data_IF_847023210345
#
_entry.id   IF_847023210345
#
_cell.length_a   1.000
_cell.length_b   1.000
_cell.length_c   1.000
_cell.angle_alpha   90.00
_cell.angle_beta   90.00
_cell.angle_gamma   90.00
#
_symmetry.space_group_name_H-M   'P 1'
#
loop_
_entity.id
_entity.type
_entity.pdbx_description
1 polymer ?
#
# COMPACT_ATOMS: atom_id res chain seq x y z
N UNK A 1 25.97 4.99 -70.80
CA UNK A 1 26.95 4.41 -70.11
C UNK A 1 26.45 4.45 -68.39
N UNK A 2 26.12 5.84 -67.89
CA UNK A 2 25.52 5.78 -66.59
C UNK A 2 24.90 4.97 -66.16
N UNK A 3 23.64 4.61 -67.02
CA UNK A 3 22.65 3.70 -65.84
C UNK A 3 23.05 2.35 -66.02
N UNK A 4 24.02 1.74 -66.93
CA UNK A 4 24.37 0.46 -66.73
C UNK A 4 25.48 -0.13 -65.71
N UNK A 5 26.29 0.96 -65.66
CA UNK A 5 26.80 1.01 -64.63
C UNK A 5 26.52 0.92 -62.77
N UNK A 6 25.44 1.99 -62.96
CA UNK A 6 24.29 1.92 -61.74
C UNK A 6 23.66 0.48 -61.67
N UNK A 7 23.29 -0.09 -62.34
CA UNK A 7 22.40 -1.32 -61.93
C UNK A 7 23.22 -2.34 -62.13
N UNK A 8 24.80 -2.60 -62.53
CA UNK A 8 25.50 -3.34 -62.05
C UNK A 8 26.24 -3.12 -60.57
N UNK A 9 26.11 -2.17 -60.07
CA UNK A 9 26.48 -1.51 -58.94
C UNK A 9 25.10 -2.18 -57.60
N UNK A 10 24.18 -2.04 -57.70
CA UNK A 10 23.07 -2.07 -57.40
C UNK A 10 23.20 -3.59 -56.86
N UNK A 11 23.45 -4.97 -57.98
CA UNK A 11 23.00 -6.17 -58.26
C UNK A 11 24.55 -6.60 -57.42
N UNK A 12 25.38 -6.19 -57.15
CA UNK A 12 26.15 -6.55 -56.65
C UNK A 12 26.06 -6.61 -54.87
N UNK A 13 25.91 -5.17 -54.45
CA UNK A 13 25.25 -4.38 -53.30
C UNK A 13 24.11 -5.30 -52.85
N UNK A 14 23.31 -5.53 -53.88
CA UNK A 14 22.02 -6.80 -53.27
C UNK A 14 22.58 -8.48 -53.20
N UNK A 15 23.77 -9.07 -53.98
CA UNK A 15 24.65 -10.09 -53.78
C UNK A 15 25.29 -10.13 -52.19
N UNK A 16 26.06 -8.75 -51.87
CA UNK A 16 26.71 -9.16 -50.90
C UNK A 16 25.68 -8.80 -49.48
N UNK A 17 24.51 -8.58 -50.21
CA UNK A 17 23.65 -8.13 -49.01
C UNK A 17 22.79 -8.98 -48.16
N UNK A 18 22.25 -10.25 -49.18
CA UNK A 18 22.23 -11.98 -49.33
C UNK A 18 22.93 -12.41 -48.70
N UNK A 19 24.26 -11.96 -49.16
CA UNK A 19 25.55 -13.55 -48.57
C UNK A 19 25.60 -13.09 -46.97
N UNK A 20 25.14 -11.58 -47.03
CA UNK A 20 25.38 -11.14 -45.54
C UNK A 20 24.17 -11.48 -44.33
N UNK A 21 22.61 -11.72 -45.09
CA UNK A 21 21.78 -12.37 -44.48
C UNK A 21 21.86 -13.19 -44.48
N UNK A 22 22.38 -14.59 -45.16
CA UNK A 22 22.22 -15.82 -44.82
C UNK A 22 23.57 -16.14 -43.91
N UNK A 23 24.89 -15.73 -43.81
CA UNK A 23 25.47 -15.82 -42.65
C UNK A 23 25.36 -15.39 -41.51
N UNK A 24 24.52 -14.34 -41.44
CA UNK A 24 23.78 -14.01 -39.96
C UNK A 24 22.82 -15.23 -39.47
N UNK A 25 22.58 -15.39 -40.24
CA UNK A 25 21.26 -16.78 -40.09
C UNK A 25 21.58 -17.95 -40.08
N UNK A 26 23.10 -18.36 -40.29
CA UNK A 26 23.65 -20.08 -39.90
C UNK A 26 24.27 -19.59 -38.47
N UNK A 27 24.89 -18.14 -38.46
CA UNK A 27 25.31 -18.23 -37.07
C UNK A 27 24.50 -17.71 -36.03
N UNK A 28 22.95 -17.46 -36.26
CA UNK A 28 21.72 -17.43 -35.41
C UNK A 28 21.80 -18.47 -35.10
N UNK A 29 21.21 -19.64 -36.07
CA UNK A 29 21.47 -21.03 -35.78
C UNK A 29 22.03 -21.58 -35.23
N UNK A 30 23.10 -21.75 -34.96
CA UNK A 30 24.29 -21.93 -34.45
C UNK A 30 24.43 -21.70 -33.44
N UNK A 31 24.52 -20.28 -32.68
CA UNK A 31 23.91 -19.69 -31.65
C UNK A 31 22.49 -20.31 -30.82
N UNK A 32 21.47 -20.54 -31.47
CA UNK A 32 20.23 -21.16 -31.02
C UNK A 32 20.08 -22.51 -30.97
N UNK A 33 21.35 -23.57 -31.31
CA UNK A 33 21.58 -24.80 -30.97
C UNK A 33 22.35 -24.74 -29.57
N UNK A 34 23.30 -23.93 -29.35
CA UNK A 34 24.54 -24.13 -28.11
C UNK A 34 23.30 -23.35 -27.16
N UNK A 35 22.29 -22.19 -27.18
CA UNK A 35 22.17 -21.85 -26.46
C UNK A 35 20.35 -21.20 -26.82
N UNK A 36 19.81 -21.99 -26.80
CA UNK A 36 18.12 -22.39 -27.34
C UNK A 36 17.40 -21.35 -26.67
N UNK A 37 16.45 -20.19 -27.44
CA UNK A 37 15.96 -19.18 -26.93
C UNK A 37 14.72 -19.69 -26.47
N UNK A 38 14.07 -18.87 -25.03
CA UNK A 38 13.07 -19.16 -24.29
C UNK A 38 11.47 -19.20 -25.26
N UNK A 39 11.42 -20.45 -24.64
CA UNK A 39 9.68 -20.61 -25.54
C UNK A 39 9.13 -20.04 -24.12
N UNK A 40 8.16 -19.55 -25.03
CA UNK A 40 6.63 -18.90 -24.11
C UNK A 40 6.61 -19.42 -23.24
N UNK A 41 5.87 -20.50 -23.06
CA UNK A 41 5.24 -21.54 -22.36
C UNK A 41 6.41 -21.52 -21.08
N UNK A 42 7.52 -20.93 -21.37
CA UNK A 42 8.53 -21.64 -20.05
C UNK A 42 9.37 -20.26 -19.19
N UNK A 43 8.62 -19.38 -19.55
CA UNK A 43 9.22 -17.56 -19.77
C UNK A 43 8.65 -17.24 -18.34
N UNK A 44 7.84 -17.96 -17.83
CA UNK A 44 7.30 -17.66 -16.14
C UNK A 44 8.63 -18.33 -15.44
N UNK A 45 8.97 -19.17 -15.58
CA UNK A 45 9.87 -20.16 -14.75
C UNK A 45 11.31 -19.52 -14.90
N UNK A 46 11.51 -19.02 -16.19
CA UNK A 46 13.10 -18.10 -16.92
C UNK A 46 13.00 -16.84 -15.93
N UNK A 47 12.31 -16.18 -15.63
CA UNK A 47 11.64 -14.68 -14.92
C UNK A 47 12.01 -14.96 -13.87
N UNK A 48 11.00 -16.35 -12.87
CA UNK A 48 11.27 -16.06 -11.39
C UNK A 48 12.76 -16.61 -11.06
N UNK A 49 13.51 -17.31 -11.32
CA UNK A 49 14.76 -17.45 -11.59
C UNK A 49 15.45 -16.45 -12.18
N UNK A 50 15.04 -15.20 -12.68
CA UNK A 50 16.49 -14.65 -13.21
C UNK A 50 16.78 -13.66 -12.42
N UNK A 51 17.81 -13.76 -11.98
CA UNK A 51 18.79 -12.82 -11.18
C UNK A 51 18.97 -11.33 -11.48
N UNK A 52 18.24 -10.77 -12.30
CA UNK A 52 17.92 -9.19 -12.45
C UNK A 52 16.20 -9.14 -12.63
N UNK A 53 15.77 -9.72 -11.98
CA UNK A 53 14.37 -9.49 -11.57
C UNK A 53 14.00 -9.23 -10.41
N UNK A 54 13.09 -7.79 -10.49
CA UNK A 54 12.97 -6.95 -9.41
C UNK A 54 12.62 -7.90 -8.17
N UNK A 55 13.31 -7.21 -7.09
CA UNK A 55 12.52 -8.22 -5.78
C UNK A 55 11.09 -7.75 -5.34
N UNK A 56 10.04 -8.96 -5.64
CA UNK A 56 8.70 -8.71 -5.72
C UNK A 56 8.19 -9.86 -4.40
N UNK A 57 7.18 -9.56 -3.43
CA UNK A 57 6.76 -9.82 -2.97
C UNK A 57 5.75 -11.08 -3.32
N UNK A 58 5.08 -12.16 -2.52
CA UNK A 58 4.34 -13.50 -2.88
C UNK A 58 3.70 -13.19 -3.21
N UNK A 59 2.55 -12.38 -2.65
CA UNK A 59 1.13 -11.65 -3.66
C UNK A 59 1.73 -11.29 -4.37
N UNK A 60 2.27 -10.39 -5.08
CA UNK A 60 2.31 -9.27 -6.11
C UNK A 60 3.05 -10.97 -7.60
N UNK A 61 3.96 -11.71 -7.15
CA UNK A 61 4.26 -12.71 -7.45
C UNK A 61 3.22 -13.71 -8.37
N UNK A 62 2.33 -13.92 -7.65
CA UNK A 62 1.24 -14.81 -7.68
C UNK A 62 0.08 -13.68 -8.58
N UNK A 63 0.04 -12.42 -8.34
CA UNK A 63 -0.57 -11.59 -9.11
C UNK A 63 -0.32 -11.59 -10.53
N UNK A 64 1.41 -11.39 -10.62
CA UNK A 64 2.17 -11.23 -11.81
C UNK A 64 2.06 -12.78 -12.76
N UNK A 65 1.98 -14.52 -12.15
CA UNK A 65 1.96 -15.26 -12.80
C UNK A 65 0.97 -15.18 -13.49
N UNK A 66 -0.56 -14.92 -12.95
CA UNK A 66 -1.94 -15.07 -13.36
C UNK A 66 -1.77 -13.92 -14.34
N UNK A 67 -1.39 -12.84 -14.33
CA UNK A 67 -1.59 -12.18 -15.53
C UNK A 67 -0.49 -12.47 -16.57
N UNK A 68 0.37 -13.13 -16.66
CA UNK A 68 1.34 -13.54 -17.52
C UNK A 68 0.40 -14.99 -18.21
N UNK A 69 0.17 -15.81 -17.52
CA UNK A 69 -0.39 -17.09 -17.74
C UNK A 69 -1.97 -16.88 -18.76
N UNK A 70 -2.21 -15.86 -18.38
CA UNK A 70 -3.56 -15.30 -19.35
C UNK A 70 -2.93 -14.70 -20.79
N UNK A 71 -2.32 -13.99 -20.65
CA UNK A 71 -1.72 -13.87 -21.95
C UNK A 71 -0.70 -14.99 -22.95
N UNK A 72 -0.18 -15.46 -22.19
CA UNK A 72 0.02 -17.07 -22.94
C UNK A 72 -0.95 -18.04 -23.60
N UNK A 73 -1.79 -17.75 -22.43
CA UNK A 73 -2.84 -18.96 -23.02
C UNK A 73 -3.82 -18.33 -24.34
N UNK A 74 -3.76 -16.59 -24.51
CA UNK A 74 -4.86 -16.13 -25.16
C UNK A 74 -3.88 -16.08 -26.32
N UNK A 75 -2.12 -15.96 -26.16
CA UNK A 75 -1.48 -16.22 -27.39
C UNK A 75 -0.96 -17.65 -27.95
N UNK A 76 -1.43 -18.36 -27.19
CA UNK A 76 -1.25 -19.97 -27.50
C UNK A 76 -2.83 -20.08 -28.35
N UNK A 77 -3.89 -19.39 -28.14
CA UNK A 77 -4.98 -19.84 -28.76
C UNK A 77 -5.43 -19.10 -30.10
N UNK A 78 -4.71 -18.01 -30.29
CA UNK A 78 -5.11 -17.00 -31.28
C UNK A 78 -4.00 -17.09 -32.13
N UNK A 79 -3.06 -17.50 -31.90
CA UNK A 79 -1.46 -17.31 -32.43
C UNK A 79 -1.08 -18.69 -32.20
N UNK A 80 -1.34 -19.61 -33.19
CA UNK A 80 -0.38 -21.20 -32.97
C UNK A 80 1.22 -21.22 -33.39
N UNK A 81 1.21 -20.64 -34.26
CA UNK A 81 2.70 -19.93 -35.07
C UNK A 81 3.72 -19.49 -33.81
N UNK A 82 3.35 -18.87 -32.71
CA UNK A 82 4.18 -18.08 -31.38
C UNK A 82 4.70 -19.61 -31.06
N UNK A 83 5.79 -19.79 -30.37
CA UNK A 83 6.71 -20.82 -29.55
C UNK A 83 7.72 -20.00 -28.86
N UNK A 84 8.22 -19.26 -29.32
CA UNK A 84 8.93 -18.63 -28.76
C UNK A 84 8.56 -16.84 -28.33
N UNK A 85 9.62 -16.73 -27.06
CA UNK A 85 9.58 -14.95 -26.98
C UNK A 85 9.31 -13.88 -27.72
N UNK A 86 10.87 -14.70 -28.48
CA UNK A 86 10.94 -13.60 -29.57
C UNK A 86 9.82 -13.36 -31.02
N UNK A 87 9.27 -14.57 -31.38
CA UNK A 87 8.46 -14.40 -31.91
C UNK A 87 7.02 -13.43 -31.77
N UNK A 88 6.99 -13.02 -30.35
CA UNK A 88 6.10 -12.08 -30.09
C UNK A 88 6.59 -10.74 -30.63
N UNK A 89 5.87 -10.50 -31.47
CA UNK A 89 6.11 -8.93 -32.33
C UNK A 89 5.12 -7.72 -32.22
N UNK A 90 5.57 -6.66 -32.95
CA UNK A 90 4.58 -5.86 -32.30
C UNK A 90 3.46 -5.74 -32.44
N UNK A 91 2.87 -6.22 -33.61
CA UNK A 91 0.93 -6.95 -34.46
C UNK A 91 1.07 -7.77 -33.02
N UNK A 92 1.35 -8.78 -32.21
CA UNK A 92 0.95 -9.74 -31.51
C UNK A 92 0.59 -8.74 -30.09
N UNK A 93 1.50 -7.73 -29.62
CA UNK A 93 1.11 -6.98 -28.70
C UNK A 93 0.12 -6.41 -28.42
N UNK A 94 0.28 -5.33 -29.86
CA UNK A 94 -1.04 -4.58 -30.41
C UNK A 94 -2.44 -5.31 -30.36
N UNK A 95 -2.18 -6.34 -30.74
CA UNK A 95 -3.61 -7.71 -30.79
C UNK A 95 -3.95 -7.58 -29.26
N UNK A 96 -3.14 -7.90 -28.42
CA UNK A 96 -3.52 -8.41 -27.24
C UNK A 96 -3.85 -6.91 -26.25
N UNK A 97 -2.78 -5.91 -26.71
CA UNK A 97 -3.89 -5.17 -26.38
C UNK A 97 -5.50 -4.38 -26.62
N UNK A 98 -5.83 -4.40 -27.78
CA UNK A 98 -6.95 -4.72 -28.24
C UNK A 98 -8.01 -5.92 -27.69
N UNK A 99 -7.40 -6.59 -26.91
CA UNK A 99 -7.98 -7.92 -26.53
C UNK A 99 -8.32 -7.44 -25.34
N UNK A 100 -7.48 -7.09 -24.85
CA UNK A 100 -7.53 -6.67 -23.00
C UNK A 100 -9.07 -5.12 -23.10
N UNK A 101 -8.89 -4.91 -24.54
CA UNK A 101 -9.42 -3.59 -24.24
C UNK A 101 -11.39 -3.90 -24.36
N UNK A 102 -11.53 -4.70 -25.61
CA UNK A 102 -12.50 -5.63 -26.07
C UNK A 102 -12.98 -6.46 -25.01
N UNK A 103 -12.59 -6.83 -23.45
CA UNK A 103 -12.81 -7.57 -22.57
C UNK A 103 -12.89 -6.43 -21.31
N UNK A 104 -13.56 -5.28 -22.16
CA UNK A 104 -14.13 -4.47 -20.65
C UNK A 104 -12.69 -4.11 -19.54
N UNK A 105 -11.77 -4.41 -19.64
CA UNK A 105 -10.98 -4.26 -18.35
C UNK A 105 -10.76 -2.88 -17.64
N UNK A 106 -10.61 -2.38 -16.39
CA UNK A 106 -10.29 -1.50 -16.26
C UNK A 106 -8.83 -1.18 -17.28
N UNK A 107 -8.68 0.41 -17.12
CA UNK A 107 -7.53 1.23 -17.33
C UNK A 107 -6.51 0.97 -16.49
N UNK A 108 -6.59 0.67 -15.28
CA UNK A 108 -6.04 0.43 -14.14
C UNK A 108 -4.63 -1.12 -14.40
N UNK A 109 -5.88 -1.87 -15.01
CA UNK A 109 -5.40 -3.28 -15.56
C UNK A 109 -5.20 -3.53 -16.28
N UNK A 110 -5.54 -2.86 -17.57
CA UNK A 110 -4.90 -2.99 -19.02
C UNK A 110 -3.16 -2.45 -18.38
N UNK A 111 -3.12 -1.20 -17.95
CA UNK A 111 -1.89 -0.75 -17.37
C UNK A 111 -1.22 -1.77 -17.10
N UNK A 112 -1.44 -2.29 -15.74
CA UNK A 112 -0.86 -3.80 -14.97
C UNK A 112 -0.69 -4.70 -15.76
N UNK A 113 -1.20 -5.06 -17.11
CA UNK A 113 -0.79 -6.13 -17.64
C UNK A 113 0.49 -5.53 -18.53
N UNK A 114 0.03 -4.66 -19.16
CA UNK A 114 1.22 -3.94 -20.58
C UNK A 114 2.48 -3.52 -19.46
N UNK A 115 2.56 -2.82 -18.53
CA UNK A 115 3.68 -3.25 -17.42
C UNK A 115 4.60 -4.59 -17.23
N UNK A 116 3.84 -5.34 -16.66
CA UNK A 116 4.32 -7.01 -16.67
C UNK A 116 4.46 -7.02 -17.77
N UNK A 117 4.01 -7.25 -18.97
CA UNK A 117 4.65 -7.91 -20.14
C UNK A 117 6.04 -7.24 -20.60
N UNK A 118 5.80 -5.65 -20.49
CA UNK A 118 6.83 -5.10 -20.22
C UNK A 118 8.11 -5.71 -19.46
N UNK A 119 8.29 -5.84 -18.69
CA UNK A 119 9.29 -6.20 -17.16
C UNK A 119 9.87 -7.47 -17.38
N UNK A 120 8.83 -8.73 -17.78
CA UNK A 120 9.19 -10.20 -18.22
C UNK A 120 10.09 -10.05 -19.55
N UNK A 121 9.56 -9.21 -19.92
CA UNK A 121 10.34 -9.16 -21.96
C UNK A 121 11.46 -8.10 -21.45
N UNK A 122 11.76 -7.35 -20.58
CA UNK A 122 13.18 -6.50 -20.81
C UNK A 122 13.49 -6.97 -19.72
N UNK A 123 13.22 -7.96 -18.75
CA UNK A 123 14.03 -8.88 -17.86
C UNK A 123 14.89 -9.70 -18.42
N UNK A 124 14.10 -10.77 -19.13
CA UNK A 124 14.51 -12.19 -20.14
C UNK A 124 15.10 -11.55 -21.67
N UNK A 125 15.61 -10.41 -21.63
CA UNK A 125 15.58 -9.92 -23.23
C UNK A 125 16.64 -11.09 -23.69
N UNK A 126 17.58 -10.66 -23.12
CA UNK A 126 19.16 -11.24 -23.42
C UNK A 126 18.95 -12.81 -23.70
N UNK A 127 18.47 -13.46 -22.83
CA UNK A 127 18.50 -14.72 -23.15
C UNK A 127 16.88 -15.78 -23.99
N UNK A 128 16.07 -14.45 -23.84
CA UNK A 128 15.23 -14.37 -24.89
C UNK A 128 15.41 -14.32 -26.73
N UNK A 129 16.71 -13.33 -26.53
CA UNK A 129 17.06 -13.16 -27.56
C UNK A 129 16.10 -11.97 -28.97
N UNK A 130 15.42 -11.05 -27.80
CA UNK A 130 14.99 -10.36 -28.40
C UNK A 130 15.71 -9.32 -29.21
N UNK A 131 15.33 -8.86 -30.15
CA UNK A 131 15.64 -7.49 -31.18
C UNK A 131 15.20 -6.32 -30.50
N UNK A 132 13.60 -6.36 -30.11
CA UNK A 132 12.98 -5.40 -29.35
C UNK A 132 12.31 -5.49 -28.74
N UNK A 133 11.99 -4.82 -27.44
CA UNK A 133 10.51 -5.15 -26.57
C UNK A 133 9.05 -4.35 -27.11
N UNK A 134 8.55 -5.35 -27.35
CA UNK A 134 7.22 -5.00 -28.05
C UNK A 134 6.21 -4.08 -27.33
N UNK A 135 6.43 -4.28 -25.47
CA UNK A 135 5.81 -3.62 -24.72
C UNK A 135 6.01 -2.50 -23.65
N UNK A 136 6.93 -1.57 -25.24
CA UNK A 136 7.48 -0.15 -24.65
C UNK A 136 5.89 0.89 -24.66
N UNK A 137 6.38 2.07 -24.01
CA UNK A 137 5.38 2.67 -23.70
C UNK A 137 4.80 3.50 -25.61
N UNK A 138 5.80 3.67 -26.20
CA UNK A 138 5.59 4.31 -27.54
C UNK A 138 4.97 3.32 -28.50
N UNK A 139 5.28 1.91 -28.41
CA UNK A 139 4.63 0.77 -29.12
C UNK A 139 2.45 0.53 -28.58
N UNK A 140 2.74 0.73 -26.77
CA UNK A 140 1.29 0.58 -26.21
C UNK A 140 1.27 1.71 -25.46
N UNK A 141 0.17 3.05 -25.78
CA UNK A 141 0.10 3.68 -24.60
C UNK A 141 -0.77 3.51 -23.95
N UNK A 142 -0.58 3.92 -22.33
CA UNK A 142 -0.72 3.68 -21.33
C UNK A 142 -1.98 4.44 -21.29
N UNK A 143 -3.48 3.98 -20.85
CA UNK A 143 -4.46 4.53 -20.38
C UNK A 143 -4.50 5.00 -18.94
N UNK A 144 -5.12 6.40 -19.18
CA UNK A 144 -5.08 7.34 -17.85
C UNK A 144 -6.23 6.37 -17.37
N UNK A 145 -6.10 6.00 -15.94
CA UNK A 145 -6.85 5.71 -14.95
C UNK A 145 -7.97 7.20 -14.60
N UNK A 146 -9.33 6.88 -14.71
CA UNK A 146 -10.10 7.99 -13.89
C UNK A 146 -9.47 7.56 -12.40
N UNK A 147 -9.05 9.33 -11.70
CA UNK A 147 -8.92 8.86 -10.24
C UNK A 147 -10.20 8.45 -9.35
N UNK A 148 -10.57 7.52 -9.18
CA UNK A 148 -11.46 6.59 -8.12
C UNK A 148 -11.17 7.10 -6.85
N UNK A 149 -11.17 8.34 -6.35
CA UNK A 149 -11.32 7.97 -4.87
C UNK A 149 -12.36 7.47 -4.21
N UNK A 150 -11.57 6.82 -3.08
CA UNK A 150 -12.95 6.01 -2.34
C UNK A 150 -14.09 7.20 -1.71
N UNK A 151 -15.18 7.17 -1.43
CA UNK A 151 -16.10 8.31 -0.84
C UNK A 151 -15.42 8.17 0.65
N UNK A 152 -15.49 9.30 0.90
CA UNK A 152 -15.29 9.25 2.96
C UNK A 152 -16.69 9.17 3.32
N UNK A 153 -16.71 9.52 4.59
CA UNK A 153 -17.83 8.76 5.20
C UNK A 153 -18.05 10.02 5.79
N UNK A 154 -19.30 10.35 6.54
CA UNK A 154 -19.88 11.37 7.19
C UNK A 154 -19.91 10.67 8.82
N UNK A 155 -20.27 11.47 9.53
CA UNK A 155 -19.81 11.83 11.62
C UNK A 155 -20.78 11.06 11.44
N UNK A 156 -22.31 11.07 10.96
CA UNK A 156 -23.15 10.36 11.15
C UNK A 156 -23.63 8.92 10.66
N UNK A 157 -23.02 8.60 9.79
CA UNK A 157 -22.77 7.40 9.20
C UNK A 157 -21.50 6.29 9.94
N UNK A 158 -20.88 7.76 10.36
CA UNK A 158 -19.33 6.33 11.03
C UNK A 158 -19.90 6.12 12.37
N UNK A 159 -21.07 7.09 13.16
CA UNK A 159 -21.71 6.69 14.36
C UNK A 159 -22.72 5.45 13.89
N UNK A 160 -23.25 5.34 13.13
CA UNK A 160 -24.17 4.48 12.82
C UNK A 160 -23.59 3.37 12.80
N UNK A 161 -22.24 2.70 12.10
CA UNK A 161 -21.36 2.23 11.82
C UNK A 161 -21.03 1.15 12.80
N UNK A 162 -20.31 2.38 13.94
CA UNK A 162 -19.38 1.86 14.65
C UNK A 162 -20.73 1.63 16.75
N UNK A 163 -22.07 2.33 16.26
CA UNK A 163 -22.99 1.82 17.58
C UNK A 163 -23.29 0.19 17.17
N UNK A 164 -23.86 0.19 16.07
CA UNK A 164 -24.54 -1.34 15.20
C UNK A 164 -23.30 -2.85 15.58
N UNK A 165 -21.78 -2.11 15.37
CA UNK A 165 -20.43 -3.03 15.46
C UNK A 165 -20.60 -4.06 17.00
N UNK A 166 -20.46 -5.30 17.26
CA UNK A 166 -20.09 -5.90 17.81
C UNK A 166 -18.65 -6.26 18.28
N UNK A 167 -18.27 -6.68 19.37
CA UNK A 167 -16.76 -7.52 19.26
C UNK A 167 -15.96 -6.82 18.43
N UNK A 168 -14.90 -7.42 18.02
CA UNK A 168 -13.66 -7.00 17.09
C UNK A 168 -14.26 -6.47 16.15
N UNK A 169 -15.36 -6.64 15.88
CA UNK A 169 -15.38 -5.36 14.19
C UNK A 169 -16.07 -4.19 14.69
N UNK A 170 -16.43 -3.62 15.96
CA UNK A 170 -16.54 -2.40 16.74
C UNK A 170 -14.96 -2.15 16.60
N UNK A 171 -14.64 -2.32 17.76
CA UNK A 171 -13.00 -1.87 17.88
C UNK A 171 -12.06 -2.01 16.66
N UNK A 172 -12.38 -2.91 15.28
CA UNK A 172 -11.55 -3.05 14.15
C UNK A 172 -12.50 -1.48 13.46
N UNK A 173 -13.53 -0.98 13.75
CA UNK A 173 -14.14 0.57 12.95
C UNK A 173 -13.31 1.49 13.63
N UNK A 174 -13.11 1.38 15.31
CA UNK A 174 -12.58 2.16 15.88
C UNK A 174 -10.59 2.66 15.55
N UNK A 175 -10.70 1.16 15.26
CA UNK A 175 -9.26 1.75 15.15
C UNK A 175 -8.59 2.40 13.86
N UNK A 176 -9.82 1.76 13.02
CA UNK A 176 -9.31 2.48 11.53
C UNK A 176 -9.83 3.96 11.03
N UNK A 177 -10.64 4.34 12.07
CA UNK A 177 -11.34 5.53 12.21
C UNK A 177 -10.50 6.43 12.50
N UNK A 178 -9.55 5.85 13.94
CA UNK A 178 -8.62 6.68 14.63
C UNK A 178 -7.74 6.53 14.70
N UNK A 179 -7.09 5.73 13.59
CA UNK A 179 -5.37 5.55 13.31
C UNK A 179 -4.99 5.87 12.07
N UNK A 180 -6.51 5.98 11.28
CA UNK A 180 -6.03 5.59 9.29
C UNK A 180 -5.06 4.51 9.11
N UNK A 181 -5.06 3.24 9.65
CA UNK A 181 -4.15 2.20 9.58
C UNK A 181 -4.92 1.23 8.44
N UNK A 182 -4.50 0.88 7.61
CA UNK A 182 -4.94 -0.18 6.41
C UNK A 182 -5.71 -1.49 7.06
N UNK A 183 -6.29 -1.71 6.74
CA UNK A 183 -7.59 -3.24 6.96
C UNK A 183 -6.16 -4.26 7.54
N UNK A 184 -5.05 -4.46 6.87
CA UNK A 184 -4.26 -5.80 6.73
C UNK A 184 -3.60 -5.02 8.30
N UNK A 185 -2.94 -3.77 8.53
CA UNK A 185 -2.29 -3.51 9.31
C UNK A 185 -3.08 -3.53 10.58
N UNK A 186 -4.61 -2.88 10.72
CA UNK A 186 -5.63 -3.07 11.86
C UNK A 186 -5.82 -4.74 12.44
N UNK A 187 -5.96 -5.59 11.32
CA UNK A 187 -6.33 -6.93 11.40
C UNK A 187 -5.16 -7.88 12.39
N UNK A 188 -3.88 -7.11 12.07
CA UNK A 188 -2.70 -7.82 12.31
C UNK A 188 -1.81 -7.25 13.61
N UNK A 189 -2.63 -6.36 13.55
CA UNK A 189 -2.47 -5.30 14.59
C UNK A 189 -2.07 -6.44 16.33
N UNK A 190 -0.53 -6.59 17.08
CA UNK A 190 0.28 -7.27 18.35
C UNK A 190 -0.59 -5.81 19.07
N UNK A 191 -0.71 -6.63 20.64
CA UNK A 191 -0.76 -5.73 21.56
C UNK A 191 0.67 -5.48 22.01
N UNK A 192 1.53 -6.13 21.24
CA UNK A 192 3.54 -5.37 21.66
C UNK A 192 3.39 -4.34 20.70
N UNK A 193 2.65 -3.90 20.04
CA UNK A 193 2.53 -2.50 18.97
C UNK A 193 2.07 -1.56 19.43
N UNK A 194 1.06 -1.60 20.56
CA UNK A 194 0.04 -0.70 21.69
C UNK A 194 1.03 -0.77 23.00
N UNK A 195 1.32 0.48 23.23
CA UNK A 195 2.04 1.34 24.10
C UNK A 195 0.74 2.28 25.58
N UNK A 196 0.05 1.53 25.98
CA UNK A 196 -1.43 1.84 26.60
C UNK A 196 -0.35 3.01 27.51
N UNK A 197 0.48 3.44 27.85
CA UNK A 197 1.20 4.33 29.09
C UNK A 197 1.49 5.49 28.49
N UNK A 198 2.11 5.30 27.33
CA UNK A 198 2.45 6.76 26.27
C UNK A 198 2.01 7.23 25.40
N UNK A 199 1.06 6.37 25.28
CA UNK A 199 -0.67 6.37 24.64
C UNK A 199 -0.61 5.99 22.74
N UNK A 200 0.46 5.17 22.60
CA UNK A 200 0.86 5.34 21.19
C UNK A 200 0.82 3.88 20.38
N UNK A 201 0.64 3.81 18.86
CA UNK A 201 1.00 2.53 18.58
C UNK A 201 1.89 2.85 17.37
N UNK A 202 2.41 1.82 17.68
CA UNK A 202 4.01 1.80 17.02
C UNK A 202 3.88 0.40 15.87
N UNK A 203 3.94 0.86 14.71
CA UNK A 203 3.43 -0.37 13.79
C UNK A 203 4.14 -0.03 12.17
N UNK A 204 4.62 -1.36 11.71
CA UNK A 204 5.67 -1.22 10.19
C UNK A 204 4.48 -1.99 9.60
N UNK A 205 4.21 -1.17 9.07
CA UNK A 205 3.24 -1.20 7.99
C UNK A 205 3.48 -2.42 7.09
N UNK A 206 2.08 -3.74 7.20
CA UNK A 206 2.87 -4.65 6.27
C UNK A 206 3.27 -4.54 4.58
N UNK A 207 2.41 -3.55 4.03
CA UNK A 207 2.65 -3.05 2.80
C UNK A 207 4.38 -2.60 2.47
N UNK A 208 4.81 -2.29 3.30
CA UNK A 208 6.28 -1.81 3.10
C UNK A 208 7.32 -2.28 3.79
N UNK A 209 6.90 -2.97 5.21
CA UNK A 209 7.99 -4.10 5.97
C UNK A 209 8.58 -4.52 4.97
N UNK A 210 8.39 -4.97 4.28
CA UNK A 210 10.12 -5.50 3.28
C UNK A 210 10.61 -4.86 2.61
N UNK A 211 10.26 -3.98 1.83
CA UNK A 211 11.24 -2.84 1.81
C UNK A 211 12.21 -2.02 2.92
N UNK A 212 11.08 -1.27 3.43
CA UNK A 212 11.46 -0.17 4.14
C UNK A 212 10.70 -0.78 5.75
N UNK A 213 11.48 -1.37 6.35
CA UNK A 213 10.62 -1.32 7.88
C UNK A 213 10.39 -0.17 8.59
N UNK A 214 10.26 0.97 8.54
CA UNK A 214 9.77 2.07 9.07
C UNK A 214 8.67 1.82 9.93
N UNK A 215 8.71 1.78 11.52
CA UNK A 215 7.58 2.53 11.86
C UNK A 215 6.97 3.45 11.50
N UNK A 216 5.40 3.38 11.79
CA UNK A 216 4.65 4.64 11.98
C UNK A 216 4.27 4.72 13.31
N UNK A 217 4.47 6.30 13.83
CA UNK A 217 3.77 6.30 15.25
C UNK A 217 2.70 6.70 15.24
N UNK A 218 1.54 6.51 15.99
CA UNK A 218 0.21 6.92 15.94
C UNK A 218 0.20 7.10 16.96
N UNK A 219 -0.78 8.53 17.44
CA UNK A 219 -1.37 8.85 18.83
C UNK A 219 -2.44 7.74 19.44
N UNK A 220 -2.82 7.61 19.68
CA UNK A 220 -4.02 7.20 20.78
C UNK A 220 -5.21 8.09 20.94
N UNK A 221 -6.32 7.54 20.63
CA UNK A 221 -7.38 8.80 20.23
C UNK A 221 -7.93 8.18 22.24
N UNK A 222 -8.68 9.32 22.60
CA UNK A 222 -9.16 8.74 23.79
C UNK A 222 -10.24 7.46 24.18
N UNK A 223 -11.34 8.16 22.96
CA UNK A 223 -12.02 7.15 22.99
C UNK A 223 -11.52 5.94 22.54
N UNK A 224 -10.70 5.74 21.73
CA UNK A 224 -9.73 4.38 21.25
C UNK A 224 -9.18 4.02 22.77
N UNK A 225 -8.25 4.77 23.19
CA UNK A 225 -7.83 4.18 24.91
C UNK A 225 -9.07 3.58 25.65
N UNK A 226 -10.38 4.17 26.09
CA UNK A 226 -11.02 3.95 26.77
C UNK A 226 -10.91 1.57 26.07
N UNK A 227 -11.85 1.79 25.19
CA UNK A 227 -11.91 0.83 24.38
C UNK A 227 -11.00 -0.41 24.91
N UNK A 228 -9.47 -0.15 24.37
CA UNK A 228 -8.98 -0.86 24.35
C UNK A 228 -8.25 -1.29 26.12
N UNK A 229 -8.44 -0.52 26.88
CA UNK A 229 -8.68 -0.37 28.55
C UNK A 229 -9.56 -1.60 28.65
N UNK A 230 -10.66 -1.87 28.31
CA UNK A 230 -11.65 -2.59 28.97
C UNK A 230 -11.77 -3.93 28.34
N UNK A 231 -10.62 -4.63 27.82
CA UNK A 231 -10.09 -5.46 26.95
C UNK A 231 -8.82 -6.15 28.89
N UNK A 232 -9.38 -7.04 29.44
CA UNK A 232 -8.49 -7.25 30.46
C UNK A 232 -7.21 -8.11 29.93
N UNK A 233 -6.41 -7.69 31.21
CA UNK A 233 -4.91 -8.14 30.68
C UNK A 233 -4.51 -9.64 30.35
N UNK A 234 -5.65 -10.41 30.97
CA UNK A 234 -6.05 -11.97 31.11
C UNK A 234 -6.39 -12.36 30.22
N UNK A 235 -7.09 -11.53 29.16
CA UNK A 235 -7.65 -12.08 28.15
C UNK A 235 -6.86 -11.45 26.98
N UNK A 236 -5.43 -10.90 26.93
CA UNK A 236 -5.03 -10.18 26.03
C UNK A 236 -4.43 -11.83 25.32
N UNK A 237 -4.14 -11.92 24.06
CA UNK A 237 -3.21 -12.93 23.28
C UNK A 237 -2.62 -12.50 22.51
N UNK A 238 -1.64 -12.71 21.19
CA UNK A 238 -0.78 -11.88 20.65
C UNK A 238 -1.29 -10.66 19.58
N UNK A 239 -2.47 -10.97 19.21
CA UNK A 239 -3.20 -9.80 18.40
C UNK A 239 -4.05 -9.05 19.27
N UNK A 240 -4.60 -8.10 19.25
CA UNK A 240 -5.35 -7.28 19.18
C UNK A 240 -7.26 -8.23 18.74
N UNK A 241 -6.98 -8.72 17.71
CA UNK A 241 -8.10 -9.13 16.94
C UNK A 241 -7.59 -10.93 16.69
N UNK A 242 -7.69 -11.57 17.29
CA UNK A 242 -7.00 -13.12 17.35
C UNK A 242 -8.34 -13.73 16.21
N UNK A 243 -9.59 -13.70 16.29
CA UNK A 243 -9.75 -13.86 15.08
C UNK A 243 -9.89 -13.19 13.82
N UNK A 244 -9.97 -12.44 13.39
CA UNK A 244 -9.01 -11.29 12.25
C UNK A 244 -8.12 -11.74 12.30
N UNK A 245 -7.11 -12.02 13.04
CA UNK A 245 -5.66 -12.51 12.63
C UNK A 245 -5.14 -13.62 11.70
N UNK A 246 -6.26 -14.38 12.44
CA UNK A 246 -6.08 -16.17 11.74
C UNK A 246 -6.70 -15.92 10.39
N UNK A 247 -8.13 -14.91 10.18
CA UNK A 247 -8.62 -15.48 8.52
C UNK A 247 -7.66 -14.24 7.98
N UNK A 248 -7.03 -13.31 8.37
CA UNK A 248 -5.61 -12.21 7.65
C UNK A 248 -4.79 -13.42 7.24
N UNK A 249 -3.81 -14.13 7.80
CA UNK A 249 -2.88 -14.90 7.55
C UNK A 249 -3.18 -16.17 7.13
N UNK A 250 -4.36 -16.63 7.43
CA UNK A 250 -4.96 -17.38 6.36
C UNK A 250 -5.30 -17.50 4.79
N UNK A 251 -5.15 -16.37 4.82
CA UNK A 251 -5.41 -15.84 3.20
C UNK A 251 -6.67 -15.69 3.18
N UNK A 252 -7.71 -15.47 4.01
CA UNK A 252 -9.08 -15.00 4.21
C UNK A 252 -9.55 -13.79 4.13
N UNK A 253 -8.87 -13.22 3.48
CA UNK A 253 -9.12 -11.23 3.46
C UNK A 253 -10.60 -10.67 2.71
N UNK A 254 -10.64 -11.46 1.78
CA UNK A 254 -12.19 -11.60 0.83
C UNK A 254 -12.91 -11.68 2.37
N UNK A 255 -13.31 -13.12 2.96
CA UNK A 255 -14.17 -12.96 4.07
C UNK A 255 -14.33 -11.53 4.90
N UNK A 256 -13.08 -11.18 5.59
CA UNK A 256 -13.30 -9.83 6.52
C UNK A 256 -13.98 -8.83 5.47
N UNK A 257 -13.44 -8.58 4.30
CA UNK A 257 -14.16 -7.53 3.08
C UNK A 257 -15.32 -7.64 3.61
N UNK A 258 -15.97 -8.54 3.04
CA UNK A 258 -17.51 -9.15 2.45
C UNK A 258 -17.99 -8.97 4.28
N UNK A 259 -17.26 -9.62 5.26
CA UNK A 259 -18.25 -8.94 6.24
C UNK A 259 -18.09 -7.77 6.18
N UNK A 260 -17.17 -6.42 6.69
CA UNK A 260 -17.47 -5.48 6.43
C UNK A 260 -18.43 -4.60 5.56
N UNK A 261 -18.53 -5.23 4.36
CA UNK A 261 -19.04 -4.77 3.52
C UNK A 261 -20.85 -4.84 3.66
N UNK A 262 -20.96 -6.08 4.14
CA UNK A 262 -22.16 -6.23 4.45
C UNK A 262 -22.58 -5.29 5.32
N UNK A 263 -22.00 -5.60 6.94
CA UNK A 263 -22.01 -4.15 7.84
C UNK A 263 -22.31 -2.58 7.37
N UNK A 264 -21.26 -2.56 6.07
CA UNK A 264 -21.88 -0.87 5.69
C UNK A 264 -23.50 -0.79 5.29
N UNK A 265 -23.72 -1.49 4.42
CA UNK A 265 -25.15 -2.05 4.01
C UNK A 265 -26.11 -2.14 4.76
N UNK A 266 -25.93 -3.08 5.47
CA UNK A 266 -26.77 -2.84 6.97
C UNK A 266 -27.16 -1.31 7.34
N UNK A 267 -26.51 -0.83 7.16
CA UNK A 267 -26.24 0.55 8.03
C UNK A 267 -26.83 1.53 6.63
N UNK A 268 -26.92 1.39 5.74
CA UNK A 268 -27.33 2.22 4.83
C UNK A 268 -26.60 2.94 4.20
N UNK A 269 -25.14 2.31 3.66
CA UNK A 269 -24.09 2.97 3.43
C UNK A 269 -23.81 2.04 2.02
N UNK A 270 -24.07 2.59 1.15
CA UNK A 270 -23.83 1.61 -0.33
C UNK A 270 -22.25 1.48 -0.78
N UNK A 271 -21.65 0.92 -0.68
CA UNK A 271 -20.43 0.30 -0.80
C UNK A 271 -19.72 -0.27 -2.48
N UNK A 272 -21.20 -0.01 -3.28
CA UNK A 272 -20.77 -0.27 -5.06
C UNK A 272 -21.45 1.04 -5.34
N UNK A 273 -20.66 1.69 -6.68
CA UNK A 273 -21.20 2.87 -6.93
C UNK A 273 -22.27 2.52 -7.71
N UNK A 274 -23.51 2.96 -7.82
CA UNK A 274 -24.36 2.67 -9.27
C UNK A 274 -24.23 2.63 -10.52
N UNK A 275 -25.00 1.67 -10.68
CA UNK A 275 -24.63 1.26 -12.39
C UNK A 275 -23.40 0.25 -12.41
N UNK A 276 -22.88 -0.25 -11.30
CA UNK A 276 -21.66 -1.02 -11.64
C UNK A 276 -21.85 -2.44 -10.34
N UNK A 277 -21.40 -3.57 -10.88
CA UNK A 277 -21.56 -4.99 -10.21
C UNK A 277 -23.33 -5.61 -10.43
N UNK A 278 -23.03 -6.56 -9.72
CA UNK A 278 -25.03 -7.09 -9.55
C UNK A 278 -24.85 -7.59 -10.72
N UNK A 279 -26.22 -7.90 -11.56
CA UNK A 279 -26.93 -7.80 -12.39
C UNK A 279 -26.43 -6.89 -13.89
N UNK A 280 -25.19 -6.30 -13.29
CA UNK A 280 -24.38 -5.32 -14.50
C UNK A 280 -23.57 -6.61 -15.45
N UNK A 281 -23.25 -6.09 -16.64
CA UNK A 281 -22.27 -6.57 -17.05
C UNK A 281 -20.85 -5.68 -16.55
N UNK A 282 -20.78 -4.94 -15.84
CA UNK A 282 -19.79 -4.35 -15.35
C UNK A 282 -19.22 -4.82 -14.02
N UNK A 283 -18.14 -4.72 -14.14
CA UNK A 283 -17.58 -4.96 -12.62
C UNK A 283 -17.63 -3.66 -11.64
N UNK A 284 -18.10 -4.50 -10.26
CA UNK A 284 -18.46 -3.43 -9.51
C UNK A 284 -17.41 -2.25 -8.98
N UNK A 285 -17.83 -1.73 -8.50
CA UNK A 285 -16.55 -0.41 -8.69
C UNK A 285 -16.87 0.05 -6.85
N UNK A 286 -15.88 -0.69 -6.10
CA UNK A 286 -15.94 -0.35 -5.00
C UNK A 286 -15.70 1.11 -4.59
N UNK A 287 -17.22 1.97 -4.09
CA UNK A 287 -16.73 3.22 -3.45
C UNK A 287 -17.04 3.45 -2.57
N UNK A 288 -16.96 3.01 -0.96
CA UNK A 288 -16.60 2.30 0.07
C UNK A 288 -16.16 1.23 0.54
N UNK A 289 -15.98 1.02 1.30
CA UNK A 289 -15.08 0.34 2.22
C UNK A 289 -14.64 0.60 3.11
N UNK A 290 -13.60 -0.26 4.01
CA UNK A 290 -12.87 -0.63 4.69
C UNK A 290 -11.40 1.04 5.22
N UNK A 291 -10.90 0.93 3.50
CA UNK A 291 -10.30 1.94 2.95
C UNK A 291 -10.50 3.51 2.99
N UNK A 292 -12.05 3.81 3.11
CA UNK A 292 -12.80 4.95 3.11
C UNK A 292 -12.47 5.46 4.38
N UNK A 293 -12.43 4.61 5.56
CA UNK A 293 -12.29 4.72 6.83
C UNK A 293 -11.05 5.90 7.01
N UNK A 294 -9.91 5.58 6.19
CA UNK A 294 -8.84 6.02 5.81
C UNK A 294 -8.80 7.00 5.52
N UNK A 295 -9.44 7.34 4.49
CA UNK A 295 -9.74 8.59 3.58
C UNK A 295 -10.14 9.91 4.89
N UNK A 296 -11.77 9.59 5.00
CA UNK A 296 -12.12 9.86 6.05
C UNK A 296 -11.51 10.52 7.32
N UNK A 297 -10.37 9.66 8.04
CA UNK A 297 -9.26 10.09 8.82
C UNK A 297 -8.79 11.27 8.40
N UNK A 298 -7.68 11.55 7.01
CA UNK A 298 -6.76 12.30 6.76
C UNK A 298 -7.82 13.33 6.39
N UNK A 299 -9.18 13.31 6.12
CA UNK A 299 -9.83 14.54 5.83
C UNK A 299 -10.57 14.79 7.34
N UNK A 300 -10.98 14.36 8.22
CA UNK A 300 -10.68 14.56 9.40
C UNK A 300 -9.55 15.19 10.31
N UNK A 301 -8.63 14.94 10.18
CA UNK A 301 -7.42 15.60 10.37
C UNK A 301 -7.15 16.66 10.22
N UNK A 302 -7.58 16.86 8.60
CA UNK A 302 -7.17 18.23 7.95
C UNK A 302 -8.55 19.08 8.23
N UNK A 303 -9.70 19.02 8.09
CA UNK A 303 -10.85 19.82 8.86
C UNK A 303 -10.42 20.19 10.14
N UNK A 304 -9.65 19.66 10.79
CA UNK A 304 -8.96 19.66 12.24
C UNK A 304 -7.70 21.10 12.47
N UNK A 305 -7.60 21.25 11.04
CA UNK A 305 -6.07 22.02 11.20
C UNK A 305 -4.98 21.32 11.37
N UNK A 306 -4.89 19.76 10.74
CA UNK A 306 -3.59 19.29 11.19
C UNK A 306 -2.28 19.41 9.55
N UNK A 307 -1.58 19.88 9.89
CA UNK A 307 -0.36 19.68 8.53
C UNK A 307 -0.27 18.63 8.21
N UNK A 308 -0.75 19.06 6.71
CA UNK A 308 -0.63 17.13 6.04
C UNK A 308 0.55 16.77 6.01
N UNK A 309 1.80 17.27 6.56
CA UNK A 309 2.64 16.29 7.09
C UNK A 309 2.82 15.78 8.11
N UNK A 310 1.70 16.07 9.40
CA UNK A 310 2.16 15.35 9.99
C UNK A 310 0.67 13.88 9.85
N UNK A 311 -0.25 14.27 8.84
CA UNK A 311 -0.95 13.37 8.86
C UNK A 311 -0.89 12.40 7.97
N UNK A 312 0.33 13.15 6.81
CA UNK A 312 0.94 11.69 6.07
C UNK A 312 1.89 10.74 6.62
N UNK A 313 2.44 11.62 8.12
CA UNK A 313 3.26 10.59 8.25
C UNK A 313 2.73 9.66 9.24
N UNK A 314 1.38 9.69 10.00
CA UNK A 314 0.97 9.29 10.86
C UNK A 314 0.30 7.68 9.95
N UNK A 315 -0.30 8.43 8.91
CA UNK A 315 -0.97 7.28 7.89
C UNK A 315 0.00 6.81 7.11
N UNK A 316 1.55 6.84 7.01
CA UNK A 316 2.69 6.39 6.57
C UNK A 316 2.58 6.26 4.78
N UNK A 317 2.55 7.67 4.02
CA UNK A 317 2.69 7.86 3.25
C UNK A 317 3.87 7.90 2.64
N UNK A 318 4.47 6.98 2.03
CA UNK A 318 6.16 6.73 1.30
C UNK A 318 6.55 7.91 0.56
N UNK A 319 6.69 9.32 0.82
CA UNK A 319 7.78 10.30 0.11
C UNK A 319 8.77 10.25 1.24
N UNK A 320 10.03 9.90 0.85
CA UNK A 320 11.25 9.98 2.22
C UNK A 320 11.45 11.21 2.20
N UNK A 321 11.35 12.19 1.02
CA UNK A 321 11.89 13.05 1.79
C UNK A 321 10.76 14.49 2.64
N UNK A 322 9.75 13.78 3.17
CA UNK A 322 9.22 14.51 3.63
C UNK A 322 9.54 13.65 5.25
N UNK A 323 9.86 12.35 5.64
CA UNK A 323 10.18 11.76 6.63
C UNK A 323 11.30 12.64 7.45
N UNK A 324 12.23 13.62 7.02
CA UNK A 324 13.54 13.81 7.65
C UNK A 324 13.14 14.62 8.48
N UNK A 325 11.98 15.76 8.02
CA UNK A 325 11.46 16.74 9.69
C UNK A 325 10.45 16.18 10.97
N UNK A 326 10.77 14.78 10.86
CA UNK A 326 9.85 14.07 12.08
C UNK A 326 10.51 13.88 13.15
N UNK A 327 11.33 14.55 13.06
CA UNK A 327 12.29 14.27 15.06
C UNK A 327 11.49 14.85 15.54
N UNK A 328 10.67 14.61 17.08
CA UNK A 328 10.57 15.58 17.97
C UNK A 328 9.15 16.44 18.33
N UNK A 329 9.03 17.19 16.68
CA UNK A 329 7.91 18.11 16.92
C UNK A 329 6.98 17.55 16.62
N UNK A 330 7.41 15.95 16.07
CA UNK A 330 5.64 15.18 15.28
C UNK A 330 4.64 15.16 16.39
N UNK A 331 5.24 14.33 17.14
CA UNK A 331 4.45 13.26 18.52
C UNK A 331 3.98 14.75 18.92
N UNK A 332 3.55 15.73 19.71
CA UNK A 332 2.78 16.79 20.04
C UNK A 332 1.85 17.16 19.08
N UNK A 333 1.93 17.20 17.66
CA UNK A 333 1.15 17.28 16.84
C UNK A 333 0.36 16.47 16.23
N UNK A 334 1.12 15.31 16.46
CA UNK A 334 0.25 14.13 15.90
C UNK A 334 -0.86 13.97 17.05
N UNK A 335 -0.36 14.01 18.15
CA UNK A 335 -1.05 13.62 19.40
C UNK A 335 -2.99 14.70 19.12
N UNK A 336 -2.30 15.96 19.22
CA UNK A 336 -3.07 17.36 19.01
C UNK A 336 -4.28 16.93 17.99
N UNK A 337 -3.58 16.45 16.57
CA UNK A 337 -4.68 16.30 15.40
C UNK A 337 -5.51 15.00 15.97
N UNK A 338 -5.66 14.34 16.28
CA UNK A 338 -6.01 12.73 16.87
C UNK A 338 -7.12 13.24 18.36
N UNK A 339 -6.45 13.82 18.40
CA UNK A 339 -7.28 14.20 20.23
C UNK A 339 -8.90 15.28 19.49
N UNK A 340 -8.62 15.82 18.35
CA UNK A 340 -9.20 16.88 17.62
C UNK A 340 -10.89 16.08 16.89
N UNK A 341 -10.24 14.67 16.95
CA UNK A 341 -11.32 13.91 15.68
C UNK A 341 -12.89 13.92 16.79
N UNK A 342 -14.01 13.79 16.02
CA UNK A 342 -14.65 14.04 16.80
C UNK A 342 -15.20 12.40 17.21
N UNK A 343 -15.79 12.80 18.35
CA UNK A 343 -16.23 11.19 19.09
C UNK A 343 -17.50 10.62 18.42
N UNK A 344 -17.24 10.04 17.75
CA UNK A 344 -18.14 8.86 16.80
C UNK A 344 -18.76 7.54 17.72
N UNK A 345 -18.15 7.19 18.55
CA UNK A 345 -18.78 5.69 19.61
C UNK A 345 -18.94 6.17 21.21
N UNK A 346 -20.00 6.28 21.24
CA UNK A 346 -20.38 6.77 22.62
C UNK A 346 -21.30 7.35 22.76
N UNK A 347 -22.16 8.11 23.45
CA UNK A 347 -23.20 9.40 24.06
C UNK A 347 -22.25 10.65 24.07
N UNK A 348 -22.52 11.63 23.22
CA UNK A 348 -21.92 13.11 23.07
C UNK A 348 -21.36 13.62 24.55
N UNK A 349 -21.85 13.02 26.07
CA UNK A 349 -22.03 13.68 27.09
C UNK A 349 -20.43 13.17 27.92
N UNK A 350 -19.88 11.91 26.99
CA UNK A 350 -18.31 11.33 28.02
C UNK A 350 -17.52 12.13 26.68
N UNK A 351 -17.07 12.85 26.73
CA UNK A 351 -15.82 13.81 25.96
C UNK A 351 -14.71 13.52 27.46
N UNK A 352 -14.31 12.74 26.84
CA UNK A 352 -12.68 12.62 28.00
C UNK A 352 -12.15 13.62 28.08
N UNK A 353 -12.24 14.68 28.71
CA UNK A 353 -11.38 15.91 28.90
C UNK A 353 -9.91 15.71 28.27
N UNK A 354 -9.80 16.31 27.42
CA UNK A 354 -8.36 16.43 26.77
C UNK A 354 -7.47 16.57 28.22
N UNK A 355 -6.57 14.84 27.96
CA UNK A 355 -5.18 15.48 28.79
C UNK A 355 -4.62 16.32 28.98
N UNK A 356 -4.95 17.47 29.93
CA UNK A 356 -4.40 18.51 30.39
C UNK A 356 -2.57 18.73 30.48
N UNK A 357 -2.10 19.02 29.12
CA UNK A 357 -0.92 18.85 29.37
C UNK A 357 -0.12 19.76 30.55
N UNK A 358 0.29 18.91 31.69
CA UNK A 358 1.04 19.86 32.86
C UNK A 358 1.86 20.33 32.07
N UNK A 359 1.94 21.48 31.68
CA UNK A 359 3.12 22.14 31.76
C UNK A 359 3.86 22.98 32.52
N UNK A 360 4.98 21.85 33.02
CA UNK A 360 5.82 22.52 34.52
C UNK A 360 6.32 23.69 33.90
N UNK A 361 6.67 24.55 34.75
CA UNK A 361 7.63 26.02 34.69
C UNK A 361 8.72 25.11 34.72
N UNK A 362 9.78 25.10 33.64
CA UNK A 362 10.88 24.77 33.52
C UNK A 362 11.88 25.36 34.74
N UNK A 363 11.94 26.57 34.80
CA UNK A 363 12.79 27.44 35.48
C UNK A 363 13.15 27.07 36.85
N UNK A 364 12.21 26.22 38.13
CA UNK A 364 12.67 25.81 39.01
C UNK A 364 13.06 24.72 39.16
N UNK A 365 13.27 23.86 37.71
CA UNK A 365 14.17 22.53 37.47
C UNK A 365 15.51 22.96 37.02
N UNK A 366 15.15 23.78 36.34
CA UNK A 366 16.58 24.69 35.84
C UNK A 366 17.48 25.13 36.94
N UNK A 367 17.10 26.18 38.15
CA UNK A 367 18.07 26.43 38.59
C UNK A 367 18.76 25.16 40.00
N UNK A 368 17.30 24.30 40.27
CA UNK A 368 17.85 23.27 41.17
C UNK A 368 19.18 22.33 40.20
N UNK A 369 19.17 22.05 39.02
CA UNK A 369 19.87 21.44 37.75
C UNK A 369 21.55 22.26 38.06
N UNK A 370 21.25 23.54 38.12
CA UNK A 370 22.36 24.46 37.74
C UNK A 370 22.97 24.51 39.29
N UNK A 371 22.45 24.42 40.21
CA UNK A 371 23.18 24.23 41.46
C UNK A 371 23.77 23.18 42.02
N UNK A 372 23.44 21.98 41.46
CA UNK A 372 23.84 20.73 41.80
C UNK A 372 25.09 20.44 42.14
N UNK A 373 25.78 19.92 43.21
CA UNK A 373 26.62 19.25 43.01
C UNK A 373 26.86 18.01 43.65
N UNK A 374 28.05 17.19 43.25
CA UNK A 374 28.94 15.98 43.72
C UNK A 374 28.11 16.08 45.20
N UNK A 375 28.10 16.94 46.50
CA UNK A 375 28.03 17.06 47.68
C UNK A 375 26.59 16.92 47.94
N UNK A 376 25.60 17.73 47.48
CA UNK A 376 24.38 18.50 47.34
C UNK A 376 23.24 17.44 46.45
N UNK A 377 23.77 16.39 45.56
CA UNK A 377 22.69 16.12 44.24
C UNK A 377 21.73 14.91 44.87
N UNK A 378 21.87 14.21 46.14
CA UNK A 378 20.58 13.55 46.65
C UNK A 378 19.22 14.57 47.49
N UNK A 379 20.25 15.30 48.00
CA UNK A 379 19.02 16.97 48.63
C UNK A 379 18.23 16.97 47.42
N UNK A 380 19.20 17.93 46.30
CA UNK A 380 18.38 18.77 45.38
C UNK A 380 17.65 17.62 44.28
N UNK A 381 17.85 16.38 44.22
CA UNK A 381 16.89 15.60 43.46
C UNK A 381 15.66 15.46 44.39
N UNK A 382 15.80 14.77 45.54
CA UNK A 382 14.81 14.76 46.40
C UNK A 382 14.04 16.58 46.39
N UNK A 383 14.30 17.29 46.18
CA UNK A 383 14.01 18.77 45.96
C UNK A 383 13.07 18.51 45.09
N UNK A 384 13.68 18.53 44.04
CA UNK A 384 12.90 18.99 42.40
C UNK A 384 12.15 17.76 42.14
N UNK A 385 11.71 16.25 42.98
CA UNK A 385 11.15 15.01 43.00
C UNK A 385 9.76 15.89 43.33
N UNK A 386 9.93 16.63 44.64
CA UNK A 386 8.65 17.52 45.39
C UNK A 386 8.11 18.06 44.76
N UNK A 387 9.25 19.03 44.16
CA UNK A 387 8.51 20.14 43.76
C UNK A 387 7.29 19.64 42.14
N UNK A 388 8.03 18.57 41.67
CA UNK A 388 7.48 18.39 40.43
C UNK A 388 5.83 17.51 40.91
N UNK A 389 6.24 16.53 42.22
CA UNK A 389 5.27 16.14 42.49
C UNK A 389 3.49 17.31 43.13
N UNK A 390 4.26 18.28 43.62
CA UNK A 390 3.14 19.66 44.24
C UNK A 390 2.74 20.14 42.65
N UNK A 391 3.31 20.21 41.53
CA UNK A 391 3.26 20.88 40.69
C UNK A 391 1.82 19.89 39.80
N UNK A 392 2.13 18.79 39.91
CA UNK A 392 1.22 17.73 39.97
C UNK A 392 -0.43 17.51 40.32
N UNK A 393 0.15 17.52 41.71
CA UNK A 393 -1.21 17.98 42.78
C UNK A 393 -1.76 19.14 42.56
N UNK A 394 -1.45 20.51 42.64
CA UNK A 394 -2.30 21.73 42.85
C UNK A 394 -2.89 21.41 41.28
N UNK A 395 -2.55 21.17 40.30
CA UNK A 395 -3.43 20.99 38.81
C UNK A 395 -3.86 19.94 38.88
N UNK A 396 -4.74 19.02 39.89
CA UNK A 396 -5.40 18.03 39.95
C UNK A 396 -6.57 18.40 40.77
N UNK A 397 -6.74 19.53 41.26
CA UNK A 397 -7.61 20.28 42.20
C UNK A 397 -8.08 21.16 41.38
N UNK A 398 -7.91 22.29 40.26
CA UNK A 398 -8.40 23.04 39.10
C UNK A 398 -9.09 22.15 38.10
#
# INVERSE_FOLDING_TARGET
MAPFLAKREVDVLRNIKSQIEGRREEIAEHDDKQNPPIKLAGAWNEFINATNRPDSGEATLKQYEYQFKRFAKWANSTHKDIVLMRDVSLDIAQAYAIHLQSRGVSSGTFSKHIRLLHLIFSTLNNKAKLNTNPWTSDNIARKRSPQFSRRELTVEELRRLCESAQGEMRLLFALGIYSGLRLGDCATLRWSDVDIVRNLIRRIPNKTARKNPRPVIIPIHPVLRSMLLEISDDSREEYLFPTLADAYNNGKRDHITNRIQAHFEKNGIRTVKEGTGGDTDKHAIVEVGFHSLRHTFVSLCRASNAPLSVVEAIVGHSNPAMTRHYTHTGELAAASAVNLLPNVIGDDNQIPTPIKTITIDPAPIRAGLETMTDKNWKAKRDELLSLLKESILEKQKT
#
